data_IF_186912596702
#
_entry.id   IF_186912596702
#
_cell.length_a   1.000
_cell.length_b   1.000
_cell.length_c   1.000
_cell.angle_alpha   90.00
_cell.angle_beta   90.00
_cell.angle_gamma   90.00
#
_symmetry.space_group_name_H-M   'P 1'
#
loop_
_entity.id
_entity.type
_entity.pdbx_description
1 polymer ?
#
# COMPACT_ATOMS: atom_id res chain seq x y z
N UNK A 1 8.71 19.91 11.16
CA UNK A 1 8.87 18.48 11.67
C UNK A 1 7.14 17.96 11.04
N UNK A 2 6.40 18.57 10.36
CA UNK A 2 5.06 18.62 9.29
C UNK A 2 5.38 18.15 8.44
N UNK A 3 6.76 18.66 7.68
CA UNK A 3 6.47 18.00 5.63
C UNK A 3 6.77 16.66 5.90
N UNK A 4 7.58 15.92 6.39
CA UNK A 4 8.44 14.60 5.99
C UNK A 4 6.69 13.33 6.27
N UNK A 5 6.21 13.86 7.18
CA UNK A 5 4.82 12.97 7.81
C UNK A 5 3.89 13.16 6.90
N UNK A 6 4.02 14.38 6.09
CA UNK A 6 2.98 14.88 5.04
C UNK A 6 3.21 13.88 3.99
N UNK A 7 4.85 13.92 3.42
CA UNK A 7 5.48 13.23 1.92
C UNK A 7 5.30 12.04 2.07
N UNK A 8 5.48 11.60 3.50
CA UNK A 8 4.86 9.59 3.83
C UNK A 8 3.55 9.87 3.56
N UNK A 9 2.70 10.07 3.65
CA UNK A 9 1.29 9.92 3.70
C UNK A 9 1.19 9.40 1.85
N UNK A 10 1.75 10.92 1.60
CA UNK A 10 1.71 10.93 -0.35
C UNK A 10 1.72 9.72 -0.87
N UNK A 11 3.20 9.18 -0.16
CA UNK A 11 3.97 7.87 -0.68
C UNK A 11 3.05 7.05 -0.66
N UNK A 12 2.50 6.55 0.71
CA UNK A 12 1.20 5.96 0.91
C UNK A 12 0.61 5.47 0.18
N UNK A 13 -0.39 6.84 -0.14
CA UNK A 13 -1.33 7.13 -0.65
C UNK A 13 -1.33 6.85 -2.38
N UNK A 14 -0.09 7.42 -2.61
CA UNK A 14 -0.28 6.37 -4.29
C UNK A 14 0.15 5.14 -4.13
N UNK A 15 1.04 4.51 -3.85
CA UNK A 15 1.03 3.22 -3.59
C UNK A 15 -0.56 2.68 -3.71
N UNK A 16 -0.98 3.12 -2.53
CA UNK A 16 -2.59 2.06 -2.07
C UNK A 16 -3.03 2.72 -3.21
N UNK A 17 -3.21 4.07 -4.33
CA UNK A 17 -3.57 3.70 -5.27
C UNK A 17 -3.83 2.82 -6.45
N UNK A 18 -2.61 2.64 -6.21
CA UNK A 18 -2.05 1.52 -7.79
C UNK A 18 -2.26 0.20 -7.26
N UNK A 19 -1.87 -0.11 -6.03
CA UNK A 19 -2.82 -1.33 -5.72
C UNK A 19 -3.84 -1.75 -5.61
N UNK A 20 -4.70 -0.40 -5.33
CA UNK A 20 -6.25 -0.99 -5.75
C UNK A 20 -6.29 -0.99 -6.98
N UNK A 21 -6.02 -0.15 -8.17
CA UNK A 21 -6.37 -0.28 -9.62
C UNK A 21 -5.55 -1.76 -9.99
N UNK A 22 -4.67 -2.27 -9.52
CA UNK A 22 -4.33 -3.84 -9.99
C UNK A 22 -5.17 -4.67 -9.02
N UNK A 23 -6.19 -4.47 -8.27
CA UNK A 23 -7.22 -5.16 -7.40
C UNK A 23 -5.94 -6.44 -6.54
N UNK A 24 -5.07 -5.70 -6.13
CA UNK A 24 -4.50 -6.27 -5.16
C UNK A 24 -4.83 -6.11 -3.36
N UNK A 25 -5.60 -4.99 -2.93
CA UNK A 25 -6.29 -4.66 -2.40
C UNK A 25 -7.79 -4.22 -2.43
N UNK A 26 -9.15 -4.09 -1.88
CA UNK A 26 -10.11 -3.73 -2.22
C UNK A 26 -10.58 -2.51 -1.67
N UNK A 27 -9.85 -1.85 -1.08
CA UNK A 27 -9.93 -0.45 -0.56
C UNK A 27 -8.96 -0.03 0.64
N UNK A 28 -8.87 2.00 0.39
CA UNK A 28 -7.90 2.38 1.30
C UNK A 28 -8.22 3.87 1.76
N UNK A 29 -7.68 4.06 2.94
CA UNK A 29 -7.69 5.73 3.29
C UNK A 29 -7.29 5.99 4.71
N UNK A 30 -7.59 7.19 5.46
CA UNK A 30 -7.25 7.41 6.12
C UNK A 30 -7.10 6.63 7.39
N UNK A 31 -6.13 6.26 8.34
CA UNK A 31 -6.44 5.48 10.04
C UNK A 31 -6.86 6.72 10.94
N UNK A 32 -7.74 5.90 12.09
CA UNK A 32 -7.89 6.92 13.25
C UNK A 32 -6.73 7.95 13.51
N UNK A 33 -5.68 7.46 13.34
CA UNK A 33 -4.39 8.66 14.07
C UNK A 33 -3.63 9.16 12.90
N UNK A 34 -3.34 10.22 12.98
CA UNK A 34 -2.56 10.78 11.38
C UNK A 34 -1.51 10.68 11.01
N UNK A 35 -0.38 9.55 11.54
CA UNK A 35 0.44 8.15 11.19
C UNK A 35 0.36 7.16 11.19
N UNK A 36 -1.13 6.74 10.93
CA UNK A 36 -2.08 5.38 10.03
C UNK A 36 -2.53 5.47 8.94
N UNK A 37 -2.26 4.62 8.21
CA UNK A 37 -3.34 4.93 7.21
C UNK A 37 -3.83 3.05 7.02
N UNK A 38 -5.26 3.32 6.69
CA UNK A 38 -6.28 1.76 6.81
C UNK A 38 -6.17 1.35 4.91
N UNK A 39 -5.65 -0.04 4.97
CA UNK A 39 -5.89 -0.81 3.73
C UNK A 39 -6.48 -2.31 4.17
N UNK A 40 -7.54 -1.78 3.22
CA UNK A 40 -8.64 -3.05 3.08
C UNK A 40 -7.73 -4.51 2.45
N UNK A 41 -6.86 -5.30 3.01
CA UNK A 41 -6.69 -6.28 2.25
C UNK A 41 -7.70 -7.59 2.70
N UNK A 42 -7.61 -8.14 1.58
CA UNK A 42 -8.26 -10.19 1.82
C UNK A 42 -9.95 -9.69 2.14
N UNK A 43 -10.42 -8.40 1.98
CA UNK A 43 -12.06 -8.38 2.41
C UNK A 43 -11.60 -7.58 4.33
N UNK A 44 -10.29 -7.40 4.62
CA UNK A 44 -10.17 -7.27 6.19
C UNK A 44 -9.45 -5.78 6.01
N UNK A 45 -10.25 -4.80 6.71
CA UNK A 45 -9.59 -3.71 7.34
C UNK A 45 -8.55 -3.63 7.92
N UNK A 46 -7.40 -2.60 8.50
CA UNK A 46 -6.18 -3.15 8.70
C UNK A 46 -5.47 -1.41 8.76
N UNK A 47 -5.20 -1.28 10.04
CA UNK A 47 -4.61 0.38 10.33
C UNK A 47 -3.24 0.19 10.61
N UNK A 48 -2.23 0.48 9.61
CA UNK A 48 -0.90 0.44 9.36
C UNK A 48 -0.16 1.81 10.18
N UNK A 49 0.51 1.68 10.49
CA UNK A 49 1.66 2.66 10.77
C UNK A 49 1.96 3.39 9.36
N UNK A 50 2.10 4.63 9.18
CA UNK A 50 2.21 5.05 7.15
C UNK A 50 3.71 4.21 7.00
N UNK A 51 5.24 4.25 7.69
CA UNK A 51 5.99 3.33 7.43
C UNK A 51 5.57 2.11 7.22
N UNK A 52 5.13 1.67 7.55
CA UNK A 52 4.74 -0.32 8.17
C UNK A 52 3.81 -0.39 6.23
N UNK A 53 2.81 0.55 6.57
CA UNK A 53 1.61 0.73 4.96
C UNK A 53 2.63 0.99 4.22
N UNK A 54 3.95 1.36 3.76
CA UNK A 54 4.68 1.82 2.53
C UNK A 54 5.13 0.31 2.31
N UNK A 55 5.86 0.06 3.55
CA UNK A 55 6.69 -0.99 3.16
C UNK A 55 5.44 -2.35 2.48
N UNK A 56 4.28 -2.63 3.32
CA UNK A 56 3.57 -3.74 3.31
C UNK A 56 2.84 -3.03 1.14
N UNK A 57 2.67 -2.14 1.03
CA UNK A 57 2.33 -1.97 -0.26
C UNK A 57 3.31 -1.80 -1.26
N UNK A 58 4.87 -1.51 -1.21
CA UNK A 58 5.81 -1.80 -1.79
C UNK A 58 6.18 -2.99 -2.36
N UNK A 59 5.81 -4.31 -0.72
CA UNK A 59 6.24 -5.54 -1.32
C UNK A 59 5.12 -6.17 -2.26
N UNK A 60 3.75 -5.66 -1.91
CA UNK A 60 2.73 -5.93 -2.45
C UNK A 60 2.90 -6.04 -4.02
N UNK A 61 3.08 -4.65 -4.35
CA UNK A 61 3.35 -4.42 -5.89
C UNK A 61 4.34 -4.85 -6.31
N UNK A 62 5.06 -4.91 -5.68
CA UNK A 62 6.47 -6.03 -6.26
C UNK A 62 6.23 -7.18 -6.81
N UNK A 63 6.03 -8.20 -5.58
CA UNK A 63 5.34 -9.55 -6.03
C UNK A 63 4.45 -9.97 -6.83
N UNK A 64 3.84 -8.95 -7.24
CA UNK A 64 2.54 -8.73 -8.22
C UNK A 64 3.22 -8.65 -9.85
N UNK A 65 4.92 -8.02 -9.88
CA UNK A 65 5.47 -7.84 -10.65
C UNK A 65 6.25 -8.76 -10.97
N UNK A 66 6.78 -9.98 -9.99
CA UNK A 66 7.81 -10.70 -9.94
C UNK A 66 7.36 -11.77 -10.48
N UNK A 67 5.59 -12.18 -10.56
CA UNK A 67 4.54 -13.31 -10.70
C UNK A 67 4.24 -13.05 -12.01
N UNK A 68 4.36 -11.85 -12.74
CA UNK A 68 3.87 -11.59 -14.22
C UNK A 68 5.70 -12.63 -15.09
N UNK A 69 7.14 -12.34 -14.56
CA UNK A 69 7.87 -12.75 -14.93
C UNK A 69 8.07 -13.88 -15.18
N UNK A 70 7.90 -14.14 -14.42
CA UNK A 70 7.94 -15.95 -14.05
C UNK A 70 6.69 -16.63 -15.09
N UNK A 71 6.22 -16.36 -15.30
CA UNK A 71 5.06 -17.14 -16.82
C UNK A 71 6.19 -16.85 -18.11
N UNK A 72 7.36 -16.73 -18.13
CA UNK A 72 8.01 -16.38 -19.60
C UNK A 72 9.15 -17.68 -19.35
N UNK A 73 9.12 -18.12 -18.25
CA UNK A 73 10.70 -18.91 -18.42
C UNK A 73 10.12 -20.41 -18.74
N UNK A 74 10.66 -20.71 -20.46
CA UNK A 74 10.33 -22.03 -21.35
C UNK A 74 10.81 -23.64 -20.38
#
# INVERSE_FOLDING_TARGET
MTSVKADLKKEVEHLAEEAFHRKLISGYGDGPDSNEYQIVFQGKPRHLPLEYARSFLSDLLFDNQVGKYSQFSV
#
